data_IF_564895164406
#
_entry.id   IF_564895164406
#
_cell.length_a   1.000
_cell.length_b   1.000
_cell.length_c   1.000
_cell.angle_alpha   90.00
_cell.angle_beta   90.00
_cell.angle_gamma   90.00
#
_symmetry.space_group_name_H-M   'P 1'
#
loop_
_entity.id
_entity.type
_entity.pdbx_description
1 polymer ?
#
# COMPACT_ATOMS: atom_id res chain seq x y z
N UNK A 1 13.37 -0.86 7.83
CA UNK A 1 13.05 -1.93 7.47
C UNK A 1 13.17 -3.54 8.32
N UNK A 2 12.30 -3.48 9.20
CA UNK A 2 12.62 -4.93 10.23
C UNK A 2 11.15 -5.66 10.44
N UNK A 3 9.91 -5.16 9.95
CA UNK A 3 8.99 -5.23 9.87
C UNK A 3 8.25 -6.05 8.66
N UNK A 4 8.04 -7.16 8.53
CA UNK A 4 7.64 -7.73 7.36
C UNK A 4 8.00 -8.69 6.10
N UNK A 5 8.94 -8.60 5.90
CA UNK A 5 9.98 -9.89 5.32
C UNK A 5 10.99 -10.92 5.69
N UNK A 6 10.03 -12.16 5.55
CA UNK A 6 11.08 -13.41 6.42
C UNK A 6 12.13 -13.67 5.14
N UNK A 7 13.07 -13.08 5.54
CA UNK A 7 14.63 -13.42 5.07
C UNK A 7 15.68 -14.03 6.12
N UNK A 8 15.57 -15.74 5.71
CA UNK A 8 16.56 -16.28 6.32
C UNK A 8 17.90 -15.88 6.19
N UNK A 9 19.17 -15.85 6.69
CA UNK A 9 20.53 -16.12 6.18
C UNK A 9 21.38 -16.90 7.09
N UNK A 10 21.87 -17.62 6.25
CA UNK A 10 23.36 -18.14 7.17
C UNK A 10 23.84 -17.48 8.17
N UNK A 11 24.18 -16.52 7.80
CA UNK A 11 25.52 -15.39 8.60
C UNK A 11 24.21 -14.36 8.84
N UNK A 12 24.68 -13.58 9.87
CA UNK A 12 24.03 -12.16 10.31
C UNK A 12 25.70 -11.30 10.62
N UNK A 13 25.70 -10.59 9.51
CA UNK A 13 26.90 -9.23 10.33
C UNK A 13 26.21 -7.72 11.30
N UNK A 14 26.27 -7.68 11.93
CA UNK A 14 26.15 -6.27 12.33
C UNK A 14 27.28 -5.42 13.19
N UNK A 15 27.44 -4.61 12.09
CA UNK A 15 28.49 -3.21 12.32
C UNK A 15 28.36 -2.50 13.42
N UNK A 16 26.79 -2.27 13.84
CA UNK A 16 26.23 -1.33 14.31
C UNK A 16 25.33 -1.23 15.16
N UNK A 17 24.96 -0.86 16.29
CA UNK A 17 22.95 -1.42 17.04
C UNK A 17 22.44 0.01 16.48
N UNK A 18 22.78 0.70 15.65
CA UNK A 18 22.38 2.03 14.88
C UNK A 18 21.90 1.72 13.53
N UNK A 19 20.90 2.23 13.40
CA UNK A 19 20.24 2.35 11.89
C UNK A 19 20.16 4.46 11.14
N UNK A 20 21.00 4.76 10.50
CA UNK A 20 21.29 6.01 10.84
C UNK A 20 21.46 6.55 11.69
N UNK A 21 20.60 7.63 12.36
CA UNK A 21 20.79 8.27 14.09
C UNK A 21 19.70 7.64 15.04
N UNK A 22 18.91 6.63 14.17
CA UNK A 22 18.29 5.28 14.94
C UNK A 22 18.73 4.53 16.27
N UNK A 23 18.98 4.31 17.35
CA UNK A 23 19.17 2.81 18.29
C UNK A 23 18.63 2.04 18.01
N UNK A 24 18.72 0.85 17.84
CA UNK A 24 18.35 -0.12 17.57
C UNK A 24 17.38 -0.75 19.21
N UNK A 25 16.44 -0.36 19.09
CA UNK A 25 15.49 -1.42 20.64
C UNK A 25 16.05 -3.18 20.47
N UNK A 26 16.19 -3.59 21.72
CA UNK A 26 16.68 -4.36 22.26
C UNK A 26 15.80 -5.74 21.58
N UNK A 27 14.66 -5.28 21.56
CA UNK A 27 13.60 -6.57 20.67
C UNK A 27 13.94 -6.61 19.14
N UNK A 28 14.24 -5.28 18.27
CA UNK A 28 14.64 -5.17 17.04
C UNK A 28 15.92 -5.87 17.04
N UNK A 29 17.09 -5.38 17.79
CA UNK A 29 18.22 -6.36 17.99
C UNK A 29 18.09 -7.63 17.66
N UNK A 30 17.19 -8.60 18.41
CA UNK A 30 17.10 -9.88 18.56
C UNK A 30 16.16 -10.29 18.02
N UNK A 31 15.38 -9.37 16.69
CA UNK A 31 14.55 -9.45 15.91
C UNK A 31 15.57 -9.97 14.73
N UNK A 32 16.05 -8.49 14.50
CA UNK A 32 17.43 -9.11 13.31
C UNK A 32 18.19 -10.13 13.56
N UNK A 33 18.83 -10.48 14.61
CA UNK A 33 19.71 -11.27 14.74
C UNK A 33 19.03 -12.37 14.81
N UNK A 34 17.90 -12.68 15.10
CA UNK A 34 17.36 -14.37 15.34
C UNK A 34 16.84 -14.34 13.73
N UNK A 35 17.35 -13.95 12.77
CA UNK A 35 17.25 -14.26 11.22
C UNK A 35 18.52 -15.27 10.54
N UNK A 36 19.10 -15.10 11.63
CA UNK A 36 20.44 -16.31 11.50
C UNK A 36 20.36 -17.70 11.61
N UNK A 37 19.95 -18.29 10.72
CA UNK A 37 20.00 -20.03 10.58
C UNK A 37 18.67 -19.99 9.69
N UNK A 38 18.68 -20.99 8.85
CA UNK A 38 17.71 -21.87 7.95
C UNK A 38 17.28 -23.32 8.94
N UNK A 39 16.55 -22.85 9.35
CA UNK A 39 15.65 -24.42 10.37
C UNK A 39 15.67 -25.74 8.89
N UNK A 40 15.82 -25.88 7.65
CA UNK A 40 15.77 -26.94 6.58
C UNK A 40 17.15 -27.14 6.41
N UNK A 41 18.06 -26.29 6.44
CA UNK A 41 19.41 -26.00 5.79
C UNK A 41 20.47 -25.83 6.60
N UNK A 42 20.75 -25.56 7.69
CA UNK A 42 21.57 -25.14 8.48
C UNK A 42 21.61 -25.82 10.04
N UNK A 43 22.47 -25.73 10.54
CA UNK A 43 22.31 -26.62 12.49
C UNK A 43 22.52 -25.90 13.05
N UNK A 44 23.23 -24.64 12.82
CA UNK A 44 23.04 -23.02 13.48
C UNK A 44 23.24 -22.21 12.42
N UNK A 45 22.87 -21.37 12.60
CA UNK A 45 23.10 -19.81 12.60
C UNK A 45 24.49 -18.96 12.97
N UNK A 46 25.07 -18.83 12.06
CA UNK A 46 26.33 -17.44 13.01
C UNK A 46 25.74 -15.91 12.99
N UNK A 47 26.41 -15.07 13.87
CA UNK A 47 25.93 -13.84 14.49
C UNK A 47 27.74 -13.73 14.90
N UNK A 48 27.62 -12.19 13.64
CA UNK A 48 29.11 -11.34 13.59
C UNK A 48 28.64 -10.30 14.19
N UNK A 49 29.13 -9.48 15.28
CA UNK A 49 28.46 -8.06 16.43
C UNK A 49 30.17 -7.76 15.94
N UNK A 50 30.75 -6.85 14.98
CA UNK A 50 31.63 -6.03 14.73
C UNK A 50 31.65 -4.65 15.62
N UNK A 51 32.47 -4.48 16.69
CA UNK A 51 32.89 -3.31 17.81
C UNK A 51 34.13 -2.41 16.87
N UNK A 52 33.76 -1.49 16.79
CA UNK A 52 35.13 -0.52 17.67
C UNK A 52 35.91 -0.53 18.62
N UNK A 53 36.98 0.05 18.83
CA UNK A 53 37.54 -0.31 20.37
C UNK A 53 37.44 0.41 21.04
N UNK A 54 36.45 1.58 20.78
CA UNK A 54 35.78 2.64 21.54
C UNK A 54 34.40 2.05 22.12
N UNK A 55 33.52 1.38 21.50
CA UNK A 55 32.56 1.42 21.21
C UNK A 55 31.91 -0.46 21.47
N UNK A 56 31.79 -0.63 22.98
CA UNK A 56 31.30 -1.78 23.67
C UNK A 56 29.78 -1.33 23.68
N UNK A 57 28.86 -2.58 22.88
CA UNK A 57 27.73 -2.39 23.17
C UNK A 57 27.29 -4.30 22.56
N UNK A 58 27.99 -5.00 21.92
CA UNK A 58 27.42 -6.34 21.87
C UNK A 58 27.53 -6.93 22.68
N UNK A 59 28.29 -7.10 23.60
CA UNK A 59 28.45 -8.31 24.82
C UNK A 59 27.07 -7.63 25.57
N UNK A 60 26.37 -6.21 25.52
CA UNK A 60 25.52 -6.06 26.96
C UNK A 60 24.35 -6.52 26.17
N UNK A 61 23.89 -6.04 24.80
CA UNK A 61 23.05 -6.45 23.87
C UNK A 61 22.97 -8.05 24.28
N UNK A 62 23.68 -8.88 23.56
CA UNK A 62 23.50 -10.27 23.83
C UNK A 62 23.41 -10.66 25.45
N UNK A 63 24.08 -10.43 26.08
CA UNK A 63 23.15 -11.08 27.10
C UNK A 63 22.15 -9.98 28.04
N UNK A 64 22.00 -9.28 27.39
CA UNK A 64 20.30 -8.78 28.31
C UNK A 64 18.94 -9.51 27.90
N UNK A 65 18.89 -10.28 28.64
CA UNK A 65 17.51 -11.02 28.97
C UNK A 65 16.06 -10.36 29.49
N UNK A 66 16.29 -8.90 29.62
CA UNK A 66 14.70 -7.95 29.69
C UNK A 66 13.91 -8.89 28.96
N UNK A 67 12.54 -9.35 29.75
CA UNK A 67 11.47 -9.70 29.06
C UNK A 67 10.66 -8.41 29.23
N UNK A 68 10.89 -7.57 28.06
CA UNK A 68 10.00 -6.63 27.90
C UNK A 68 8.63 -7.07 27.25
N UNK A 69 7.54 -6.66 28.81
CA UNK A 69 6.25 -6.66 28.67
C UNK A 69 5.63 -6.51 27.06
N UNK A 70 5.27 -7.39 26.22
CA UNK A 70 4.36 -6.47 25.01
C UNK A 70 2.90 -6.22 25.33
N UNK A 71 2.75 -5.20 25.50
CA UNK A 71 2.05 -4.50 25.74
C UNK A 71 1.77 -3.78 24.45
N UNK A 72 0.26 -4.69 23.96
CA UNK A 72 -0.38 -4.40 22.63
C UNK A 72 -0.24 -2.62 22.09
N UNK A 73 -0.07 -2.43 20.84
CA UNK A 73 -0.24 -0.93 20.68
C UNK A 73 -1.11 -0.18 20.73
N UNK A 74 -2.43 -0.95 20.73
CA UNK A 74 -3.74 -0.57 20.85
C UNK A 74 -4.59 -0.46 21.83
N UNK A 75 -3.80 -1.49 22.97
CA UNK A 75 -3.89 -0.72 24.60
C UNK A 75 -3.33 0.33 24.67
N UNK A 76 -1.85 0.22 24.41
CA UNK A 76 -0.76 1.44 24.85
C UNK A 76 -1.52 3.19 24.65
N UNK A 77 -2.29 2.94 22.93
CA UNK A 77 -2.60 4.23 22.34
C UNK A 77 -3.98 4.16 22.77
N UNK A 78 -5.09 3.39 23.48
CA UNK A 78 -6.15 3.19 23.62
C UNK A 78 -6.24 3.83 25.69
N UNK A 79 -5.64 3.39 26.40
CA UNK A 79 -5.14 3.69 27.69
C UNK A 79 -4.61 5.12 27.88
N UNK A 80 -3.55 5.29 27.62
CA UNK A 80 -3.27 6.68 26.77
C UNK A 80 -4.24 7.92 26.90
N UNK A 81 -5.62 7.46 26.29
CA UNK A 81 -6.31 8.20 25.71
C UNK A 81 -8.24 8.30 25.55
N UNK A 82 -7.97 7.96 26.95
CA UNK A 82 -9.76 7.14 27.15
C UNK A 82 -10.42 8.09 26.67
N UNK A 83 -10.76 9.11 27.10
CA UNK A 83 -11.23 10.61 26.78
C UNK A 83 -11.52 11.10 25.70
N UNK A 84 -10.51 11.07 24.95
CA UNK A 84 -10.44 11.86 23.78
C UNK A 84 -11.22 10.44 22.87
N UNK A 85 -10.61 9.25 22.89
CA UNK A 85 -11.22 8.28 22.16
C UNK A 85 -12.81 8.00 21.97
N UNK A 86 -12.83 8.12 23.63
CA UNK A 86 -14.81 7.75 23.64
C UNK A 86 -15.22 9.16 23.17
N UNK A 87 -14.46 10.15 23.04
CA UNK A 87 -14.92 11.48 22.35
C UNK A 87 -15.77 11.42 20.63
N UNK A 88 -14.39 10.91 20.10
CA UNK A 88 -14.15 10.87 18.57
C UNK A 88 -14.61 9.57 18.16
N UNK A 89 -15.25 8.97 18.86
CA UNK A 89 -15.83 7.50 18.04
C UNK A 89 -17.34 8.22 17.75
N UNK A 90 -17.57 8.77 17.37
CA UNK A 90 -19.29 9.32 17.10
C UNK A 90 -18.48 10.47 16.33
N UNK A 91 -17.18 10.81 15.63
CA UNK A 91 -17.12 11.81 14.58
C UNK A 91 -16.05 11.22 13.48
N UNK A 92 -16.51 11.68 12.54
CA UNK A 92 -15.82 11.79 10.94
C UNK A 92 -14.53 12.49 11.29
N UNK A 93 -13.73 11.76 10.13
CA UNK A 93 -12.00 12.58 10.36
C UNK A 93 -11.77 13.85 10.32
N UNK A 94 -13.02 14.62 9.47
CA UNK A 94 -13.20 15.84 9.10
C UNK A 94 -13.29 16.73 10.42
N UNK A 95 -14.78 16.15 10.63
CA UNK A 95 -15.07 16.84 12.50
C UNK A 95 -13.59 16.98 13.07
N UNK A 96 -13.20 16.22 13.59
CA UNK A 96 -11.77 15.69 14.33
C UNK A 96 -10.74 16.69 14.14
N UNK A 97 -10.49 16.72 12.81
CA UNK A 97 -9.35 17.85 12.47
C UNK A 97 -10.44 19.55 12.35
N UNK A 98 -11.36 19.81 11.93
CA UNK A 98 -12.17 21.05 12.02
C UNK A 98 -12.11 21.49 13.59
N UNK A 99 -12.22 20.39 14.39
CA UNK A 99 -12.17 20.68 15.68
C UNK A 99 -11.13 20.75 16.95
N UNK A 100 -9.63 21.02 16.23
CA UNK A 100 -8.64 20.84 16.42
C UNK A 100 -8.01 19.78 17.09
N UNK A 101 -8.76 18.47 17.44
CA UNK A 101 -9.09 17.30 18.13
C UNK A 101 -7.39 16.48 17.20
N UNK A 102 -6.85 15.70 18.02
CA UNK A 102 -6.15 14.89 17.82
C UNK A 102 -6.01 13.78 17.10
N UNK A 103 -5.84 14.28 15.60
CA UNK A 103 -6.14 13.22 14.76
C UNK A 103 -5.33 11.98 14.34
N UNK A 104 -4.02 12.08 15.50
CA UNK A 104 -3.40 10.38 15.44
C UNK A 104 -4.06 9.76 15.83
N UNK A 105 -5.57 10.11 16.79
CA UNK A 105 -6.42 8.84 17.21
C UNK A 105 -7.15 8.33 16.35
N UNK A 106 -7.66 9.04 15.29
CA UNK A 106 -7.99 8.35 14.14
C UNK A 106 -8.19 7.13 14.01
N UNK A 107 -7.24 6.92 13.34
CA UNK A 107 -6.80 5.13 13.05
C UNK A 107 -7.31 4.51 14.13
N UNK A 108 -7.25 4.51 15.32
CA UNK A 108 -7.44 3.80 16.61
C UNK A 108 -9.33 3.84 16.79
N UNK A 109 -9.83 4.73 16.44
CA UNK A 109 -11.30 5.48 16.45
C UNK A 109 -11.62 4.15 15.29
N UNK A 110 -11.23 4.19 14.51
CA UNK A 110 -11.36 3.39 13.29
C UNK A 110 -11.58 1.90 13.36
N UNK A 111 -10.26 1.69 14.03
CA UNK A 111 -10.05 0.32 14.18
C UNK A 111 -11.11 -0.37 15.19
N UNK A 112 -11.38 0.34 16.30
CA UNK A 112 -12.23 0.12 17.11
C UNK A 112 -13.61 -0.25 16.98
N UNK A 113 -14.30 0.75 15.81
CA UNK A 113 -15.94 0.60 15.15
C UNK A 113 -15.85 -0.66 13.61
N UNK A 114 -14.53 -0.99 13.22
CA UNK A 114 -14.34 -2.02 12.83
C UNK A 114 -14.26 -2.76 13.11
N UNK A 115 -13.85 -3.22 14.53
CA UNK A 115 -14.42 -4.35 15.53
C UNK A 115 -15.45 -4.66 16.20
N UNK A 116 -16.17 -3.70 16.59
CA UNK A 116 -17.25 -3.49 17.44
C UNK A 116 -18.36 -4.12 16.35
N UNK A 117 -17.96 -4.01 14.87
CA UNK A 117 -19.22 -4.52 14.06
C UNK A 117 -18.91 -5.22 13.33
N UNK A 118 -17.90 -6.04 13.40
CA UNK A 118 -16.85 -7.41 12.42
C UNK A 118 -16.94 -8.61 13.43
N UNK A 119 -16.04 -8.15 14.79
CA UNK A 119 -15.88 -9.22 15.50
C UNK A 119 -15.92 -8.52 16.91
N UNK A 120 -17.21 -8.88 17.12
CA UNK A 120 -17.72 -8.25 18.87
C UNK A 120 -17.01 -9.11 19.85
N UNK A 121 -16.30 -10.56 19.62
CA UNK A 121 -15.59 -11.11 20.60
C UNK A 121 -13.95 -10.78 20.80
N UNK A 122 -13.64 -10.11 19.58
CA UNK A 122 -12.21 -9.58 19.50
C UNK A 122 -12.17 -7.96 20.49
N UNK A 123 -13.16 -7.34 19.70
CA UNK A 123 -13.27 -5.93 20.79
C UNK A 123 -14.02 -6.24 21.83
N UNK A 124 -14.87 -6.65 23.15
CA UNK A 124 -14.54 -7.07 24.20
C UNK A 124 -13.42 -7.94 24.73
N UNK A 125 -12.25 -8.47 23.96
CA UNK A 125 -11.35 -8.72 24.73
C UNK A 125 -10.41 -7.49 24.89
N UNK A 126 -10.27 -6.37 24.25
CA UNK A 126 -9.71 -5.27 24.10
C UNK A 126 -9.83 -4.41 24.95
N UNK A 127 -11.43 -4.21 24.93
CA UNK A 127 -11.86 -3.42 26.36
C UNK A 127 -11.59 -3.92 27.49
N UNK A 128 -11.72 -5.73 27.72
CA UNK A 128 -11.81 -6.23 28.98
C UNK A 128 -10.27 -6.16 29.27
N UNK A 129 -9.42 -5.64 28.96
CA UNK A 129 -7.85 -6.16 28.92
C UNK A 129 -7.53 -4.47 28.78
N UNK A 130 -8.41 -3.16 28.22
CA UNK A 130 -8.13 -1.95 28.64
C UNK A 130 -7.93 -1.25 30.16
N UNK A 131 -7.73 -0.20 30.41
CA UNK A 131 -7.79 0.71 31.57
C UNK A 131 -8.89 1.34 31.63
N UNK A 132 -9.65 1.21 31.01
CA UNK A 132 -11.26 1.85 31.21
C UNK A 132 -12.34 1.16 32.44
N UNK A 133 -12.87 2.24 33.19
CA UNK A 133 -13.87 1.61 34.32
C UNK A 133 -14.93 1.60 33.68
N UNK A 134 -15.97 1.15 34.23
CA UNK A 134 -17.50 0.80 34.20
C UNK A 134 -18.44 1.60 33.32
N UNK A 135 -18.13 2.93 34.08
CA UNK A 135 -18.59 4.04 33.22
C UNK A 135 -18.21 4.28 31.73
N UNK A 136 -17.16 4.49 31.95
CA UNK A 136 -15.79 4.93 30.56
C UNK A 136 -16.30 3.77 29.34
N UNK A 137 -16.59 2.64 29.88
CA UNK A 137 -16.98 1.43 29.04
C UNK A 137 -18.53 1.54 28.65
N UNK A 138 -19.85 1.83 29.58
CA UNK A 138 -20.90 2.37 29.29
C UNK A 138 -21.01 3.51 27.92
N UNK A 139 -20.22 4.38 28.26
CA UNK A 139 -20.51 5.60 27.40
C UNK A 139 -19.56 5.16 26.37
N UNK A 140 -18.42 4.42 25.64
CA UNK A 140 -17.72 3.97 24.64
C UNK A 140 -18.95 3.14 24.09
N UNK A 141 -19.89 2.00 24.13
CA UNK A 141 -20.42 1.56 23.72
C UNK A 141 -21.87 1.67 23.49
N UNK A 142 -22.31 2.92 24.48
CA UNK A 142 -23.57 3.42 23.99
C UNK A 142 -23.42 4.55 22.46
N UNK A 143 -21.85 4.93 22.87
CA UNK A 143 -21.53 5.64 21.37
C UNK A 143 -21.80 4.47 20.34
N UNK A 144 -21.09 3.99 20.15
CA UNK A 144 -20.64 2.61 19.49
C UNK A 144 -22.27 2.28 18.76
N UNK A 145 -22.65 1.96 19.67
CA UNK A 145 -24.16 1.53 19.46
C UNK A 145 -25.36 2.52 18.30
N UNK A 146 -24.67 3.84 19.14
CA UNK A 146 -25.64 5.08 18.46
C UNK A 146 -24.65 5.15 16.38
N UNK A 147 -23.43 4.81 16.53
CA UNK A 147 -23.11 4.58 15.44
C UNK A 147 -22.87 3.36 14.66
N UNK A 148 -23.36 2.52 15.01
CA UNK A 148 -23.93 1.03 14.39
C UNK A 148 -24.92 1.33 13.66
N UNK A 149 -26.29 1.97 14.44
CA UNK A 149 -27.59 2.23 13.54
C UNK A 149 -27.12 3.20 12.52
N UNK A 150 -25.95 3.75 11.80
CA UNK A 150 -26.14 4.73 10.92
C UNK A 150 -25.35 4.37 9.76
N UNK A 151 -24.84 2.73 10.32
CA UNK A 151 -24.21 1.76 8.77
C UNK A 151 -25.23 0.71 8.39
N UNK A 152 -25.06 1.05 6.70
CA UNK A 152 -26.37 -0.28 6.26
C UNK A 152 -25.01 -0.60 5.06
N UNK A 153 -24.71 -1.58 5.73
CA UNK A 153 -23.45 -2.44 4.56
C UNK A 153 -23.58 -3.96 5.03
N UNK A 154 -23.50 -4.57 4.08
CA UNK A 154 -23.00 -6.19 4.40
C UNK A 154 -21.93 -6.39 4.97
N UNK A 155 -21.74 -7.17 6.60
CA UNK A 155 -20.63 -7.34 6.95
C UNK A 155 -19.76 -7.85 6.42
N UNK A 156 -20.15 -9.15 5.38
CA UNK A 156 -18.54 -9.66 4.71
C UNK A 156 -17.51 -8.61 3.85
N UNK A 157 -18.59 -7.25 3.55
CA UNK A 157 -17.81 -5.83 2.93
C UNK A 157 -16.92 -5.37 4.23
N UNK A 158 -17.17 -4.85 5.36
CA UNK A 158 -16.56 -4.62 6.15
C UNK A 158 -15.68 -5.10 6.78
N UNK A 159 -15.51 -6.59 6.61
CA UNK A 159 -14.59 -7.25 7.20
C UNK A 159 -13.50 -7.88 6.11
N UNK A 160 -13.71 -7.72 4.84
CA UNK A 160 -12.59 -7.55 3.91
C UNK A 160 -11.73 -6.15 4.44
N UNK A 161 -12.80 -4.93 4.53
CA UNK A 161 -11.83 -3.50 4.41
C UNK A 161 -12.10 -3.09 6.07
N UNK A 162 -11.43 -3.72 6.43
CA UNK A 162 -11.09 -3.25 8.11
C UNK A 162 -10.22 -1.90 8.55
N UNK A 163 -9.72 -1.20 7.70
CA UNK A 163 -8.66 -0.10 7.82
C UNK A 163 -9.62 1.06 7.13
N UNK A 164 -10.68 0.67 7.21
CA UNK A 164 -11.57 1.66 5.62
C UNK A 164 -12.72 2.05 7.06
N UNK A 165 -12.95 3.68 7.09
CA UNK A 165 -13.78 4.09 8.02
C UNK A 165 -15.29 3.67 7.61
N UNK A 166 -16.36 2.87 8.82
CA UNK A 166 -17.17 1.59 8.74
C UNK A 166 -18.32 3.35 7.35
N UNK A 167 -18.46 3.88 8.28
CA UNK A 167 -19.51 4.87 8.01
C UNK A 167 -18.90 5.75 6.38
N UNK A 168 -17.93 6.19 5.84
CA UNK A 168 -17.30 5.86 4.73
C UNK A 168 -17.44 5.37 4.02
N UNK A 169 -17.33 3.87 3.88
CA UNK A 169 -17.94 2.60 3.53
C UNK A 169 -19.38 2.67 3.06
N UNK A 170 -20.04 2.59 4.12
CA UNK A 170 -21.50 2.67 4.15
C UNK A 170 -21.78 3.89 3.37
N UNK A 171 -21.49 4.67 3.00
CA UNK A 171 -22.00 6.20 2.15
C UNK A 171 -21.14 5.68 0.68
N UNK A 172 -20.59 5.07 0.17
CA UNK A 172 -19.75 4.92 -1.03
C UNK A 172 -21.03 3.62 -1.00
N UNK A 173 -20.92 2.59 -0.31
CA UNK A 173 -22.19 1.25 -0.83
C UNK A 173 -23.50 1.99 -1.31
N UNK A 174 -24.23 2.59 -0.25
CA UNK A 174 -25.22 3.15 -0.81
C UNK A 174 -25.17 4.58 -1.98
N UNK A 175 -24.16 5.24 -2.26
CA UNK A 175 -24.01 5.70 -3.33
C UNK A 175 -23.78 4.81 -4.43
N UNK A 176 -23.13 4.15 -4.77
CA UNK A 176 -22.97 2.93 -6.17
C UNK A 176 -24.39 2.08 -6.10
N UNK A 177 -25.12 1.47 -4.50
CA UNK A 177 -26.19 1.38 -5.56
C UNK A 177 -27.63 1.88 -5.75
N UNK A 178 -27.62 3.05 -5.11
CA UNK A 178 -28.27 4.25 -5.90
C UNK A 178 -27.83 4.56 -7.58
N UNK A 179 -26.82 4.90 -8.01
CA UNK A 179 -26.49 5.51 -9.12
C UNK A 179 -26.49 4.76 -9.96
N UNK A 180 -25.86 2.79 -9.49
CA UNK A 180 -26.00 1.91 -10.54
C UNK A 180 -24.27 1.44 -10.73
N UNK A 181 -23.76 -0.08 -10.32
CA UNK A 181 -22.62 -0.05 -11.20
C UNK A 181 -22.20 0.35 -12.17
N UNK A 182 -23.16 0.40 -13.39
CA UNK A 182 -22.71 0.85 -14.43
C UNK A 182 -21.83 2.34 -14.49
N UNK A 183 -22.10 3.46 -13.43
CA UNK A 183 -21.72 4.24 -13.34
C UNK A 183 -20.42 4.80 -12.35
N UNK A 184 -19.60 3.72 -12.36
CA UNK A 184 -18.81 3.39 -11.49
C UNK A 184 -17.96 2.17 -12.32
N UNK A 185 -18.13 1.89 -12.86
CA UNK A 185 -17.60 0.49 -13.45
C UNK A 185 -16.65 1.36 -15.29
N UNK A 186 -15.27 0.92 -15.24
CA UNK A 186 -14.59 1.44 -15.90
C UNK A 186 -15.24 0.23 -17.41
N UNK A 187 -15.52 0.79 -18.70
CA UNK A 187 -15.89 -0.04 -19.93
C UNK A 187 -14.95 -0.08 -20.89
N UNK A 188 -14.08 0.27 -21.04
CA UNK A 188 -13.17 0.73 -22.21
C UNK A 188 -11.63 0.16 -21.83
N UNK A 189 -11.37 -0.50 -22.58
CA UNK A 189 -9.68 -1.12 -22.23
C UNK A 189 -8.86 0.30 -22.30
N UNK A 190 -7.69 0.01 -21.82
CA UNK A 190 -6.72 0.66 -21.93
C UNK A 190 -5.72 0.95 -23.40
N UNK A 191 -5.50 1.80 -24.19
CA UNK A 191 -4.78 2.02 -25.37
C UNK A 191 -5.64 1.63 -26.49
N UNK A 192 -7.09 1.54 -26.24
CA UNK A 192 -8.09 2.10 -27.61
C UNK A 192 -7.98 2.91 -28.41
N UNK A 193 -8.01 2.64 -30.00
CA UNK A 193 -8.14 3.48 -30.35
C UNK A 193 -9.45 5.13 -30.44
N UNK A 194 -8.66 5.97 -30.57
CA UNK A 194 -8.92 7.51 -30.39
C UNK A 194 -10.78 7.60 -30.61
N UNK A 195 -11.37 8.02 -29.09
CA UNK A 195 -12.20 9.19 -29.47
C UNK A 195 -11.44 9.91 -28.04
N UNK A 196 -11.25 11.52 -28.02
CA UNK A 196 -10.49 12.33 -26.99
C UNK A 196 -12.09 12.87 -26.35
N UNK A 197 -12.97 12.00 -26.48
CA UNK A 197 -14.42 12.38 -25.31
C UNK A 197 -13.60 13.27 -24.18
N UNK A 198 -14.62 14.39 -23.68
CA UNK A 198 -14.54 15.07 -22.90
C UNK A 198 -14.59 14.93 -21.53
N UNK A 199 -14.13 15.05 -20.54
CA UNK A 199 -14.43 15.40 -19.17
C UNK A 199 -15.48 15.52 -18.90
N UNK A 200 -16.23 16.18 -19.64
CA UNK A 200 -18.26 16.22 -19.61
C UNK A 200 -18.78 15.75 -20.00
N UNK A 201 -18.13 14.30 -20.58
CA UNK A 201 -19.36 13.50 -21.35
C UNK A 201 -20.08 12.83 -19.90
N UNK A 202 -21.05 12.05 -20.42
CA UNK A 202 -21.50 10.82 -19.32
C UNK A 202 -20.87 10.05 -19.39
N UNK A 203 -20.16 9.37 -18.14
CA UNK A 203 -19.03 8.46 -17.70
C UNK A 203 -19.01 7.56 -18.66
N UNK A 204 -20.14 6.22 -18.81
CA UNK A 204 -19.79 5.61 -19.78
C UNK A 204 -19.61 5.55 -21.46
N UNK A 205 -19.35 7.38 -21.90
CA UNK A 205 -19.07 7.70 -23.11
C UNK A 205 -17.49 8.00 -22.92
N UNK A 206 -16.88 8.42 -21.66
CA UNK A 206 -15.68 8.67 -21.65
C UNK A 206 -14.78 7.84 -22.05
N UNK A 207 -13.70 8.07 -22.25
CA UNK A 207 -12.59 7.01 -22.95
C UNK A 207 -12.07 6.65 -21.22
N UNK A 208 -11.23 5.47 -20.89
CA UNK A 208 -10.72 4.46 -20.39
C UNK A 208 -9.97 5.96 -19.22
N UNK A 209 -8.79 6.60 -19.54
CA UNK A 209 -8.18 7.05 -18.69
C UNK A 209 -9.15 8.23 -17.71
N UNK A 210 -10.10 8.78 -18.70
CA UNK A 210 -11.17 9.75 -17.94
C UNK A 210 -12.21 8.78 -16.98
N UNK A 211 -12.28 7.61 -17.66
CA UNK A 211 -13.23 6.65 -16.40
C UNK A 211 -12.57 6.47 -15.40
N UNK A 212 -11.10 6.17 -15.26
CA UNK A 212 -10.41 5.37 -14.21
C UNK A 212 -10.33 7.02 -13.17
N UNK A 213 -9.94 8.11 -14.06
CA UNK A 213 -9.50 9.03 -12.97
C UNK A 213 -10.93 9.94 -12.45
N UNK A 214 -11.97 9.84 -12.90
CA UNK A 214 -13.32 9.83 -12.42
C UNK A 214 -13.44 9.09 -11.33
N UNK A 215 -13.52 7.98 -11.50
CA UNK A 215 -13.70 7.16 -10.23
C UNK A 215 -12.40 7.28 -9.40
N UNK A 216 -11.73 7.72 -9.21
CA UNK A 216 -10.40 8.26 -9.05
C UNK A 216 -10.89 9.62 -8.07
N UNK A 217 -11.23 10.36 -8.71
CA UNK A 217 -11.85 11.98 -7.81
C UNK A 217 -13.01 11.58 -7.33
N UNK A 218 -13.92 10.94 -7.59
CA UNK A 218 -15.48 10.51 -6.60
C UNK A 218 -15.04 9.85 -5.74
N UNK A 219 -13.83 9.02 -5.94
CA UNK A 219 -13.38 7.91 -4.25
C UNK A 219 -13.33 9.03 -3.54
N UNK A 220 -12.06 10.25 -4.06
CA UNK A 220 -11.32 11.06 -3.51
C UNK A 220 -12.20 11.78 -2.42
N UNK A 221 -13.60 12.66 -3.16
CA UNK A 221 -14.24 13.22 -2.00
C UNK A 221 -15.04 13.00 -1.03
N UNK A 222 -15.02 11.38 -1.07
CA UNK A 222 -15.53 10.35 -0.18
C UNK A 222 -14.41 9.96 1.27
N UNK A 223 -13.65 9.73 0.35
CA UNK A 223 -12.50 9.09 1.34
C UNK A 223 -10.96 9.79 1.79
N UNK A 224 -11.37 11.03 1.03
CA UNK A 224 -10.23 12.09 1.35
C UNK A 224 -8.76 11.72 1.14
N UNK A 225 -8.48 10.86 0.01
CA UNK A 225 -7.32 9.96 -0.33
C UNK A 225 -5.84 11.20 -0.59
N UNK A 226 -6.38 12.24 -0.83
CA UNK A 226 -4.98 13.32 -1.26
C UNK A 226 -5.04 13.95 0.55
N UNK A 227 -5.51 13.67 1.19
CA UNK A 227 -5.31 13.77 2.75
C UNK A 227 -4.26 12.80 3.32
N UNK A 228 -5.07 11.42 3.08
CA UNK A 228 -4.00 10.29 3.19
C UNK A 228 -2.49 10.43 2.75
N UNK A 229 -2.51 10.65 1.12
CA UNK A 229 -1.44 10.65 0.31
C UNK A 229 0.06 11.83 0.98
N UNK A 230 -1.01 13.45 1.60
CA UNK A 230 0.58 14.06 1.45
C UNK A 230 0.58 14.25 3.02
N UNK A 231 -0.58 14.15 3.87
CA UNK A 231 0.09 14.13 6.01
C UNK A 231 0.43 13.39 6.22
N UNK A 232 0.90 13.59 7.58
CA UNK A 232 0.80 12.70 8.65
C UNK A 232 0.16 12.29 9.47
N UNK A 233 0.09 11.57 10.41
CA UNK A 233 -0.72 10.80 11.07
C UNK A 233 -1.51 12.37 11.83
N UNK A 234 -0.81 13.28 12.12
CA UNK A 234 -1.68 14.46 12.34
C UNK A 234 -2.67 15.17 11.65
N UNK A 235 -2.14 14.59 10.29
CA UNK A 235 -3.59 15.41 9.62
C UNK A 235 -2.89 17.07 8.92
N UNK A 236 -1.90 17.49 9.84
CA UNK A 236 -1.74 18.73 9.51
C UNK A 236 -0.19 18.87 8.89
N UNK A 237 1.08 18.32 8.98
CA UNK A 237 2.22 17.95 8.40
C UNK A 237 2.16 17.29 7.73
N UNK A 238 2.61 18.00 6.74
CA UNK A 238 3.23 18.00 5.25
C UNK A 238 3.99 16.39 5.54
N UNK A 239 3.57 15.16 4.59
CA UNK A 239 4.43 13.95 4.86
C UNK A 239 5.83 14.30 3.55
N UNK A 240 5.55 14.49 2.80
CA UNK A 240 6.38 14.96 1.28
C UNK A 240 6.74 16.17 1.12
N UNK A 241 7.60 17.17 0.54
CA UNK A 241 8.29 18.14 -0.16
C UNK A 241 7.37 18.53 -1.40
N UNK A 242 6.81 17.22 -2.05
CA UNK A 242 6.06 17.51 -3.23
C UNK A 242 4.83 17.17 -3.22
N UNK A 243 3.54 18.67 -3.38
CA UNK A 243 2.30 17.98 -3.12
C UNK A 243 1.45 16.93 -4.15
N UNK A 244 1.05 16.01 -4.05
CA UNK A 244 0.64 15.11 -4.87
C UNK A 244 -1.09 14.92 -5.04
N UNK A 245 -1.41 15.86 -5.95
CA UNK A 245 -2.92 16.11 -6.56
C UNK A 245 -3.53 14.77 -6.73
N UNK A 246 -4.80 14.46 -6.32
CA UNK A 246 -5.29 13.57 -6.86
C UNK A 246 -5.50 12.77 -8.45
N UNK A 247 -5.48 14.45 -9.28
CA UNK A 247 -5.23 14.17 -10.75
C UNK A 247 -4.13 13.88 -10.95
N UNK A 248 -2.88 14.32 -9.96
CA UNK A 248 -1.64 13.60 -10.27
C UNK A 248 -1.38 11.99 -9.95
N UNK A 249 -2.12 11.84 -9.03
CA UNK A 249 -2.06 10.31 -8.22
C UNK A 249 -2.84 9.42 -9.57
N UNK A 250 -3.88 9.93 -9.97
CA UNK A 250 -4.54 9.34 -11.55
C UNK A 250 -3.90 9.24 -12.61
N UNK A 251 -3.02 10.07 -12.68
CA UNK A 251 -1.79 10.15 -13.78
C UNK A 251 -0.85 9.25 -13.80
N UNK A 252 -0.41 9.28 -12.64
CA UNK A 252 1.33 8.72 -12.32
C UNK A 252 0.56 7.00 -12.23
N UNK A 253 -0.28 6.66 -11.73
CA UNK A 253 -0.96 5.44 -11.61
C UNK A 253 -1.09 4.81 -12.75
N UNK A 254 -1.53 5.42 -13.51
CA UNK A 254 -1.63 5.26 -14.81
C UNK A 254 -0.57 4.37 -15.62
N UNK A 255 0.38 6.13 -15.67
CA UNK A 255 1.34 5.66 -16.61
C UNK A 255 2.30 4.33 -15.73
N UNK A 256 2.43 4.63 -14.48
CA UNK A 256 2.90 3.31 -14.10
C UNK A 256 2.56 1.74 -14.38
N UNK A 257 0.43 1.60 -14.70
CA UNK A 257 0.64 0.83 -15.46
C UNK A 257 0.69 0.72 -16.64
N UNK A 258 0.98 1.20 -17.49
CA UNK A 258 1.14 0.81 -18.82
C UNK A 258 3.03 0.94 -19.03
N UNK A 259 3.73 0.52 -18.14
CA UNK A 259 5.04 0.13 -18.32
C UNK A 259 6.02 1.24 -17.61
N UNK A 260 6.29 2.40 -17.62
CA UNK A 260 7.22 3.14 -17.38
C UNK A 260 7.90 2.99 -16.42
N UNK A 261 9.30 3.22 -16.38
CA UNK A 261 9.95 3.39 -15.59
C UNK A 261 10.17 4.36 -14.80
N UNK A 262 11.08 4.38 -13.41
CA UNK A 262 10.76 5.05 -12.71
C UNK A 262 11.77 6.45 -13.11
N UNK A 263 12.92 6.32 -14.31
CA UNK A 263 13.38 7.37 -14.71
C UNK A 263 12.28 8.20 -15.35
N UNK A 264 10.91 7.62 -15.98
CA UNK A 264 10.43 8.23 -16.53
C UNK A 264 9.61 9.30 -15.81
N UNK A 265 9.03 9.05 -14.00
CA UNK A 265 8.98 10.31 -13.49
C UNK A 265 9.52 10.96 -12.15
N UNK A 266 11.18 10.56 -12.66
CA UNK A 266 11.86 11.83 -12.47
C UNK A 266 12.04 12.33 -13.29
N UNK A 267 12.42 12.55 -14.53
CA UNK A 267 12.21 13.17 -15.71
C UNK A 267 10.98 13.88 -15.72
N UNK A 268 10.31 13.52 -15.55
CA UNK A 268 8.62 14.52 -15.41
C UNK A 268 8.51 15.51 -13.90
N UNK A 269 9.52 15.22 -12.87
CA UNK A 269 9.53 15.68 -11.31
C UNK A 269 10.70 16.83 -11.93
N UNK A 270 11.50 16.45 -12.34
CA UNK A 270 12.93 17.21 -13.08
C UNK A 270 12.05 18.45 -13.69
N UNK A 271 11.46 18.12 -14.71
CA UNK A 271 11.63 19.20 -15.74
C UNK A 271 10.25 20.17 -15.18
N UNK A 272 8.99 19.26 -14.38
CA UNK A 272 8.07 20.43 -13.81
C UNK A 272 8.68 21.43 -12.66
N UNK A 273 9.62 20.95 -11.96
CA UNK A 273 10.04 21.26 -9.95
C UNK A 273 11.40 22.03 -10.38
N UNK A 274 12.04 21.82 -11.71
CA UNK A 274 13.63 22.58 -11.77
C UNK A 274 13.44 23.57 -13.07
N UNK A 275 13.37 22.75 -14.40
CA UNK A 275 13.45 22.80 -15.61
C UNK A 275 12.79 24.28 -16.28
N UNK A 276 11.25 24.11 -15.82
CA UNK A 276 10.13 25.30 -16.10
C UNK A 276 10.28 26.09 -14.94
N UNK A 277 11.04 25.96 -14.04
CA UNK A 277 11.38 27.27 -13.18
C UNK A 277 12.69 27.57 -12.85
N UNK A 278 13.43 27.38 -14.03
CA UNK A 278 14.34 28.27 -14.56
C UNK A 278 15.65 27.74 -12.97
N UNK A 279 15.53 26.53 -12.61
CA UNK A 279 16.45 26.65 -11.59
C UNK A 279 17.41 25.27 -11.98
N UNK A 280 18.53 25.39 -11.21
CA UNK A 280 19.47 24.69 -11.30
C UNK A 280 19.52 23.44 -10.83
N UNK A 281 20.08 22.33 -11.98
CA UNK A 281 20.03 20.71 -11.84
C UNK A 281 21.36 20.32 -11.04
N UNK A 282 21.17 20.05 -9.64
CA UNK A 282 22.24 19.60 -9.06
C UNK A 282 21.73 18.06 -8.24
N UNK A 283 23.17 17.71 -8.49
CA UNK A 283 22.88 15.98 -7.96
C UNK A 283 21.94 15.88 -6.57
N UNK A 284 22.51 17.07 -5.68
CA UNK A 284 21.25 17.07 -4.69
C UNK A 284 19.98 17.15 -4.40
N UNK A 285 19.37 17.95 -5.55
CA UNK A 285 17.65 17.95 -6.17
C UNK A 285 17.49 17.05 -6.68
N UNK A 286 18.17 16.63 -8.00
CA UNK A 286 18.17 14.88 -8.24
C UNK A 286 17.63 13.81 -6.92
N UNK A 287 18.49 13.61 -6.24
CA UNK A 287 18.82 12.74 -4.96
C UNK A 287 17.19 12.85 -4.38
N UNK A 288 16.74 14.47 -4.19
CA UNK A 288 15.70 14.77 -3.45
C UNK A 288 14.55 14.13 -4.06
N UNK A 289 14.23 14.41 -5.87
CA UNK A 289 13.80 14.15 -6.68
C UNK A 289 13.46 12.83 -6.47
N UNK A 290 14.55 12.01 -6.71
CA UNK A 290 14.27 10.70 -6.80
C UNK A 290 13.91 9.44 -5.47
N UNK A 291 14.64 9.78 -4.07
CA UNK A 291 13.80 9.98 -2.83
C UNK A 291 12.28 9.82 -2.72
N UNK A 292 11.70 11.19 -3.48
CA UNK A 292 10.35 11.87 -3.62
C UNK A 292 9.65 10.25 -4.74
N UNK A 293 10.14 10.87 -5.55
CA UNK A 293 9.17 9.20 -6.46
C UNK A 293 9.31 8.09 -6.09
N UNK A 294 10.38 7.46 -5.80
CA UNK A 294 10.72 6.10 -4.46
C UNK A 294 9.19 5.89 -3.86
N UNK A 295 9.24 6.76 -3.05
CA UNK A 295 8.02 6.99 -1.81
C UNK A 295 6.99 7.48 -2.63
N UNK A 296 6.61 7.69 -3.44
CA UNK A 296 5.53 8.39 -4.22
C UNK A 296 4.80 7.10 -4.66
N UNK A 297 5.51 6.33 -5.68
CA UNK A 297 5.77 4.86 -6.20
C UNK A 297 4.85 3.70 -5.25
N UNK A 298 5.99 3.52 -4.01
CA UNK A 298 5.93 2.06 -3.05
C UNK A 298 4.47 2.72 -1.97
N UNK A 299 4.97 3.87 -1.63
CA UNK A 299 3.53 4.16 -0.73
C UNK A 299 2.45 4.65 -1.23
N UNK A 300 2.13 5.96 -2.31
CA UNK A 300 0.84 6.53 -2.69
C UNK A 300 0.46 6.08 -3.95
N UNK A 301 0.97 4.94 -4.74
CA UNK A 301 0.53 4.23 -5.75
C UNK A 301 0.27 3.14 -5.22
N UNK A 302 1.15 1.88 -4.70
CA UNK A 302 1.22 0.49 -4.78
C UNK A 302 0.34 0.18 -3.26
N UNK A 303 0.53 1.15 -2.26
CA UNK A 303 -0.20 0.56 -0.98
C UNK A 303 -1.40 1.86 -0.78
N UNK A 304 -1.43 2.86 -0.82
CA UNK A 304 -2.91 3.38 -0.39
C UNK A 304 -3.68 3.62 -1.35
N UNK A 305 -3.42 3.88 -3.22
CA UNK A 305 -4.27 3.57 -4.01
C UNK A 305 -4.67 2.61 -4.40
N UNK A 306 -3.93 1.39 -4.33
CA UNK A 306 -4.06 0.04 -4.14
C UNK A 306 -5.25 -0.54 -3.04
N UNK A 307 -5.15 -0.01 -1.96
CA UNK A 307 -5.85 -0.23 -1.25
C UNK A 307 -7.71 0.54 -1.42
N UNK A 308 -7.67 1.43 -1.57
CA UNK A 308 -8.44 2.38 -2.51
C UNK A 308 -9.20 1.68 -3.56
N UNK A 309 -8.41 1.38 -4.24
CA UNK A 309 -8.75 0.30 -5.67
C UNK A 309 -9.99 -0.75 -5.07
N UNK A 310 -8.59 -1.65 -4.38
CA UNK A 310 -9.23 -2.83 -4.19
C UNK A 310 -10.84 -2.78 -3.28
N UNK A 311 -10.72 -1.62 -2.38
CA UNK A 311 -12.20 -1.20 -1.90
C UNK A 311 -13.52 -0.63 -3.02
N UNK A 312 -13.09 -0.30 -4.12
CA UNK A 312 -13.80 -0.35 -5.12
C UNK A 312 -14.23 -1.32 -5.74
N UNK A 313 -13.19 -2.42 -5.91
CA UNK A 313 -13.35 -3.46 -6.33
C UNK A 313 -14.53 -4.72 -5.41
N UNK A 314 -14.08 -4.52 -4.66
CA UNK A 314 -15.02 -5.07 -3.66
C UNK A 314 -16.43 -4.55 -3.25
N UNK A 315 -16.73 -3.13 -3.07
CA UNK A 315 -18.17 -2.78 -3.31
C UNK A 315 -18.68 -3.06 -4.91
N UNK A 316 -17.66 -2.61 -5.92
CA UNK A 316 -18.72 -2.79 -7.02
C UNK A 316 -18.98 -3.97 -7.42
N UNK A 317 -17.71 -5.33 -7.38
CA UNK A 317 -18.11 -6.46 -7.17
C UNK A 317 -19.49 -7.44 -6.39
N UNK A 318 -19.39 -6.82 -5.07
CA UNK A 318 -20.39 -7.28 -3.76
C UNK A 318 -21.96 -6.79 -4.72
N UNK A 319 -21.88 -5.69 -5.77
CA UNK A 319 -23.32 -5.82 -6.24
C UNK A 319 -23.29 -5.97 -8.06
N UNK A 320 -22.61 -6.63 -8.44
CA UNK A 320 -22.68 -7.83 -9.42
C UNK A 320 -22.92 -9.05 -9.15
N UNK A 321 -23.60 -9.01 -10.53
CA UNK A 321 -24.01 -11.10 -10.49
C UNK A 321 -22.74 -12.02 -10.79
N UNK A 322 -22.64 -13.07 -11.18
CA UNK A 322 -21.29 -13.75 -10.99
C UNK A 322 -21.05 -13.43 -12.68
N UNK A 323 -22.31 -13.56 -13.71
CA UNK A 323 -22.00 -13.26 -14.99
C UNK A 323 -21.13 -12.08 -15.25
N UNK A 324 -21.39 -10.61 -14.48
CA UNK A 324 -20.66 -9.62 -14.84
C UNK A 324 -19.46 -9.26 -14.34
N UNK A 325 -19.49 -10.15 -13.00
CA UNK A 325 -17.87 -10.23 -12.73
C UNK A 325 -16.78 -10.57 -13.71
N UNK A 326 -17.78 -12.35 -14.38
CA UNK A 326 -16.66 -12.75 -14.90
C UNK A 326 -16.09 -11.87 -16.38
N UNK A 327 -17.51 -10.87 -17.08
CA UNK A 327 -17.00 -9.69 -17.95
C UNK A 327 -16.20 -8.90 -17.81
N UNK A 328 -16.56 -8.49 -16.50
CA UNK A 328 -15.74 -7.33 -15.96
C UNK A 328 -14.30 -7.49 -15.37
N UNK A 329 -14.05 -8.83 -15.28
CA UNK A 329 -12.55 -9.44 -14.41
C UNK A 329 -11.14 -8.92 -14.79
N UNK A 330 -11.18 -8.35 -16.04
CA UNK A 330 -9.91 -7.64 -16.67
C UNK A 330 -9.19 -6.16 -15.12
N UNK A 331 -10.86 -5.15 -15.22
CA UNK A 331 -11.26 -4.41 -14.42
C UNK A 331 -11.07 -4.83 -13.24
N UNK A 332 -11.50 -5.79 -12.55
CA UNK A 332 -12.04 -6.20 -10.91
C UNK A 332 -9.81 -6.04 -10.79
N UNK A 333 -9.50 -6.69 -11.24
CA UNK A 333 -7.70 -7.58 -11.50
C UNK A 333 -7.28 -5.73 -11.41
N UNK A 334 -7.87 -4.33 -11.62
CA UNK A 334 -7.34 -3.65 -11.69
C UNK A 334 -6.23 -3.28 -10.02
N UNK A 335 -6.57 -3.54 -8.85
CA UNK A 335 -5.65 -3.13 -7.98
C UNK A 335 -4.31 -3.70 -8.32
N UNK A 336 -4.65 -5.15 -8.46
CA UNK A 336 -3.21 -6.04 -8.95
C UNK A 336 -2.18 -5.71 -9.71
N UNK A 337 -2.64 -5.41 -10.92
CA UNK A 337 -2.23 -4.05 -12.38
C UNK A 337 -1.48 -3.22 -11.63
N UNK A 338 -2.08 -2.33 -10.50
CA UNK A 338 -1.37 -1.36 -10.10
C UNK A 338 -0.41 -1.90 -9.17
N UNK A 339 -0.16 -2.83 -8.36
CA UNK A 339 0.39 -2.62 -7.26
C UNK A 339 1.65 -3.18 -8.29
N UNK A 340 1.48 -4.34 -9.50
CA UNK A 340 2.52 -5.21 -10.31
C UNK A 340 3.08 -4.15 -11.07
N UNK A 341 2.18 -2.66 -11.25
CA UNK A 341 2.65 -1.50 -12.29
C UNK A 341 2.71 -2.02 -13.96
N UNK A 342 1.85 -2.82 -14.11
CA UNK A 342 1.68 -3.32 -15.45
C UNK A 342 -0.24 -3.89 -15.87
N UNK A 343 -0.22 -3.21 -17.15
CA UNK A 343 -1.59 -3.56 -18.09
C UNK A 343 -1.55 -4.70 -18.86
N UNK A 344 -0.19 -5.18 -19.08
CA UNK A 344 0.41 -5.95 -19.69
C UNK A 344 -0.26 -7.38 -19.09
N UNK A 345 -1.14 -8.41 -19.55
CA UNK A 345 -1.08 -9.62 -19.17
C UNK A 345 0.03 -10.61 -18.95
N UNK A 346 0.74 -10.59 -20.13
CA UNK A 346 2.08 -11.30 -20.17
C UNK A 346 3.02 -10.41 -19.68
N UNK A 347 3.32 -9.18 -19.17
CA UNK A 347 4.23 -8.48 -18.17
C UNK A 347 3.61 -9.51 -16.96
N UNK A 348 2.44 -9.52 -16.58
CA UNK A 348 1.81 -9.84 -14.84
C UNK A 348 1.97 -11.63 -14.81
N UNK A 349 1.95 -12.19 -16.19
CA UNK A 349 2.47 -13.31 -15.94
C UNK A 349 4.18 -14.13 -16.06
N UNK A 350 4.46 -13.11 -16.68
CA UNK A 350 5.82 -13.32 -16.56
C UNK A 350 6.57 -12.81 -15.12
N UNK A 351 5.85 -12.25 -14.28
CA UNK A 351 5.76 -11.32 -12.75
C UNK A 351 6.00 -12.55 -12.08
N UNK A 352 4.93 -13.53 -12.57
CA UNK A 352 4.25 -14.11 -11.59
C UNK A 352 5.31 -15.46 -11.43
N UNK A 353 6.37 -15.64 -12.49
CA UNK A 353 7.27 -16.22 -12.11
C UNK A 353 8.89 -15.94 -10.97
N UNK A 354 8.21 -14.97 -10.41
CA UNK A 354 9.00 -14.23 -9.85
C UNK A 354 10.31 -13.51 -10.44
N UNK A 355 10.01 -13.34 -11.52
CA UNK A 355 10.87 -12.40 -12.47
C UNK A 355 10.09 -10.42 -12.06
N UNK A 356 11.59 -10.02 -12.06
CA UNK A 356 11.19 -8.56 -11.56
C UNK A 356 10.46 -7.58 -12.68
N UNK A 357 9.96 -6.72 -11.90
CA UNK A 357 8.68 -5.58 -13.31
C UNK A 357 10.30 -5.68 -14.68
N UNK A 358 11.17 -4.89 -14.26
CA UNK A 358 11.91 -3.95 -14.94
C UNK A 358 12.39 -5.15 -16.13
N UNK A 359 12.95 -6.46 -15.78
CA UNK A 359 13.24 -7.71 -16.75
C UNK A 359 11.67 -8.00 -17.62
N UNK A 360 10.51 -8.18 -16.62
CA UNK A 360 9.68 -8.77 -17.41
C UNK A 360 9.17 -7.68 -18.41
N UNK A 361 9.48 -6.67 -18.11
CA UNK A 361 9.07 -5.34 -19.47
C UNK A 361 10.14 -5.70 -20.54
N UNK A 362 10.98 -5.55 -19.93
CA UNK A 362 12.45 -5.85 -21.18
C UNK A 362 12.39 -7.09 -22.18
N UNK A 363 11.74 -8.40 -21.62
CA UNK A 363 11.45 -9.59 -22.35
C UNK A 363 10.51 -9.29 -23.58
N UNK A 364 9.44 -8.56 -22.50
CA UNK A 364 7.93 -8.49 -23.79
C UNK A 364 8.39 -7.86 -24.54
N UNK A 365 9.50 -6.62 -24.41
CA UNK A 365 9.52 -5.69 -25.48
C UNK A 365 10.62 -6.66 -27.01
N UNK A 366 11.31 -7.20 -26.33
CA UNK A 366 12.49 -7.96 -27.59
C UNK A 366 12.17 -9.30 -28.37
N UNK A 367 11.22 -9.81 -27.48
CA UNK A 367 10.67 -11.22 -28.31
C UNK A 367 8.82 -11.12 -28.00
N UNK A 368 8.16 -11.14 -28.88
CA UNK A 368 7.04 -11.97 -28.57
C UNK A 368 7.01 -13.42 -27.99
N UNK A 369 6.01 -14.01 -27.66
CA UNK A 369 5.89 -15.71 -27.24
C UNK A 369 5.17 -15.89 -28.68
N UNK A 370 5.37 -16.83 -28.79
CA UNK A 370 4.70 -17.97 -30.37
C UNK A 370 3.47 -18.34 -29.80
N UNK A 371 2.03 -18.39 -30.38
CA UNK A 371 1.38 -18.87 -30.63
C UNK A 371 1.30 -20.31 -29.59
N UNK A 372 0.79 -20.75 -28.96
CA UNK A 372 0.62 -21.73 -28.04
C UNK A 372 1.57 -22.14 -27.48
N UNK A 373 2.61 -21.25 -27.06
CA UNK A 373 3.73 -21.32 -26.29
C UNK A 373 3.43 -20.91 -25.11
N UNK A 374 3.90 -21.79 -24.08
CA UNK A 374 3.86 -21.53 -22.24
C UNK A 374 4.34 -20.21 -22.10
N UNK A 375 4.53 -19.63 -20.83
CA UNK A 375 5.59 -18.45 -20.39
C UNK A 375 6.32 -18.56 -19.65
N UNK A 376 6.47 -20.10 -19.16
CA UNK A 376 7.44 -20.99 -18.62
C UNK A 376 8.67 -21.31 -19.79
N UNK A 377 8.06 -21.95 -20.62
CA UNK A 377 8.69 -22.37 -22.02
C UNK A 377 9.31 -21.60 -22.99
N UNK A 378 8.95 -20.30 -22.96
CA UNK A 378 9.53 -19.15 -23.17
C UNK A 378 10.74 -18.12 -22.36
N UNK A 379 10.46 -18.55 -20.97
CA UNK A 379 11.45 -17.85 -20.25
C UNK A 379 12.67 -19.14 -20.10
N UNK A 380 12.38 -20.34 -20.48
CA UNK A 380 13.73 -21.59 -20.20
C UNK A 380 14.39 -20.84 -21.52
N UNK A 381 13.73 -20.98 -22.89
CA UNK A 381 14.17 -20.39 -24.29
C UNK A 381 14.58 -19.55 -24.39
N UNK A 382 14.56 -18.74 -23.15
CA UNK A 382 14.77 -17.35 -24.34
C UNK A 382 16.73 -16.96 -24.20
N UNK A 383 17.15 -16.60 -25.11
CA UNK A 383 18.48 -15.87 -25.53
C UNK A 383 18.93 -15.16 -24.51
N UNK A 384 19.58 -15.39 -23.64
CA UNK A 384 19.84 -14.41 -22.43
C UNK A 384 21.25 -13.26 -22.74
N UNK A 385 21.60 -13.85 -24.09
CA UNK A 385 22.81 -12.58 -24.86
C UNK A 385 21.90 -11.86 -25.46
N UNK A 386 20.79 -11.50 -25.56
CA UNK A 386 20.22 -10.35 -26.17
C UNK A 386 19.93 -9.44 -24.92
N UNK A 387 20.26 -9.81 -23.40
CA UNK A 387 19.64 -8.93 -22.53
C UNK A 387 21.14 -8.49 -22.08
N UNK A 388 20.84 -6.91 -21.38
CA UNK A 388 21.90 -5.96 -20.54
C UNK A 388 22.33 -6.99 -19.33
N UNK A 389 23.70 -6.88 -18.63
CA UNK A 389 24.23 -8.01 -17.91
C UNK A 389 23.16 -7.48 -16.48
N UNK A 390 22.83 -6.43 -16.33
CA UNK A 390 21.62 -6.68 -15.23
C UNK A 390 20.31 -7.56 -15.69
N UNK A 391 19.81 -7.48 -16.33
CA UNK A 391 18.29 -8.01 -16.68
C UNK A 391 18.78 -9.73 -17.45
N UNK A 392 20.16 -9.90 -17.15
CA UNK A 392 20.61 -11.53 -17.43
C UNK A 392 20.64 -11.91 -16.23
N UNK A 393 21.62 -11.01 -15.21
CA UNK A 393 21.83 -11.90 -13.56
C UNK A 393 20.28 -11.93 -12.81
N UNK A 394 19.20 -10.99 -13.43
CA UNK A 394 17.83 -11.39 -12.50
C UNK A 394 17.28 -12.59 -12.93
N UNK A 395 17.59 -12.62 -14.21
CA UNK A 395 16.69 -14.50 -15.36
C UNK A 395 17.36 -15.42 -14.64
N UNK A 396 18.78 -15.42 -14.83
CA UNK A 396 19.76 -16.62 -14.51
C UNK A 396 19.33 -16.83 -13.11
N UNK A 397 19.44 -15.78 -11.80
CA UNK A 397 18.68 -15.88 -11.04
C UNK A 397 17.61 -16.75 -10.03
N UNK A 398 16.54 -16.07 -11.04
CA UNK A 398 14.83 -16.94 -11.44
C UNK A 398 15.20 -18.16 -11.87
N UNK A 399 16.38 -19.00 -12.26
CA UNK A 399 16.59 -20.48 -12.46
C UNK A 399 15.74 -20.14 -14.29
N UNK A 400 16.08 -19.12 -14.97
CA UNK A 400 15.34 -19.20 -16.30
C UNK A 400 16.42 -18.90 -17.07
N UNK A 401 16.63 -18.88 -18.66
CA UNK A 401 17.24 -18.39 -20.07
C UNK A 401 18.55 -19.59 -20.58
N UNK A 402 18.28 -19.66 -21.44
CA UNK A 402 19.28 -20.55 -22.12
C UNK A 402 20.35 -19.37 -23.05
N UNK A 403 21.67 -19.79 -23.03
CA UNK A 403 23.09 -19.76 -23.85
C UNK A 403 22.90 -20.53 -24.96
N UNK A 404 21.75 -20.26 -25.92
CA UNK A 404 22.18 -20.58 -27.40
C UNK A 404 22.57 -19.59 -28.65
#
# INVERSE_FOLDING_TARGET
>A
MLQGVNLPADRIVVISPKIGNYELSQFEFLNLIGRAGRINTSLYGEIFCIELSDEEWAEERIKNEDKKEIVSSVLNKLNGNIESVIDYIGLSGKEILNSDGDYKLYPLVLYLRSQYLVDKNHYSKIIKNSKLNKKQTEDLENKLDIFSKKISIPENLLARNPFVDPLLLSEFFELIKSQGVGEWMISKYPGGKREAKSLDDEFKNMNYYNQYKSIISRMNEIFNIEQEVNYKDDGKSRRYRYFVSINKLAYDSHNWMKGHNYKFFIDNMVKDKLTKKGLEITNKNIDKITNFVTAHINTNLNFILVKYLSLWTDVVGHLMSEEEKEKNKFFLNLPSMLEMGSYDPLVLEIMSFGINRSTAIELTKKQRIKEGQSVELYLRNYNIAKLSSLHRKYLEKAGFGSIK
#
